data_IF_216327790817
#
_entry.id   IF_216327790817
#
_cell.length_a   1.000
_cell.length_b   1.000
_cell.length_c   1.000
_cell.angle_alpha   90.00
_cell.angle_beta   90.00
_cell.angle_gamma   90.00
#
_symmetry.space_group_name_H-M   'P 1'
#
loop_
_entity.id
_entity.type
_entity.pdbx_description
1 polymer ?
#
# COMPACT_ATOMS: atom_id res chain seq x y z
N UNK A 1 -3.94 -7.85 -13.45
CA UNK A 1 -3.11 -8.19 -12.58
C UNK A 1 -2.48 -6.33 -12.24
N UNK A 2 -2.38 -6.44 -10.63
CA UNK A 2 -1.67 -5.30 -10.52
C UNK A 2 0.29 -5.45 -10.04
N UNK A 3 0.91 -5.08 -11.16
CA UNK A 3 1.85 -5.23 -11.54
C UNK A 3 2.99 -4.29 -11.11
N UNK A 4 2.46 -2.99 -10.67
CA UNK A 4 2.99 -1.83 -10.36
C UNK A 4 4.58 -1.95 -9.00
N UNK A 5 4.26 -2.93 -8.61
CA UNK A 5 5.09 -3.19 -7.46
C UNK A 5 6.66 -4.00 -8.38
N UNK A 6 7.57 -3.23 -9.00
CA UNK A 6 8.76 -3.47 -10.15
C UNK A 6 9.63 -4.31 -8.78
N UNK A 7 9.54 -5.56 -9.05
CA UNK A 7 10.29 -6.70 -8.60
C UNK A 7 11.41 -6.98 -9.80
N UNK A 8 12.12 -6.18 -10.12
CA UNK A 8 12.98 -6.00 -11.36
C UNK A 8 14.93 -7.24 -10.19
N UNK A 9 14.16 -8.08 -9.31
CA UNK A 9 15.06 -8.77 -8.89
C UNK A 9 14.60 -9.54 -7.64
N UNK A 10 14.98 -11.00 -7.81
CA UNK A 10 14.24 -11.71 -6.73
C UNK A 10 14.53 -11.19 -5.43
N UNK A 11 13.73 -11.41 -4.10
CA UNK A 11 14.22 -10.77 -3.16
C UNK A 11 14.64 -12.76 -2.48
N UNK A 12 16.03 -11.63 -1.66
CA UNK A 12 16.96 -12.49 -0.69
C UNK A 12 15.94 -13.72 0.05
N UNK A 13 15.23 -12.84 0.58
CA UNK A 13 14.54 -13.61 1.94
C UNK A 13 12.95 -13.80 1.71
N UNK A 14 12.18 -14.44 2.46
CA UNK A 14 10.68 -14.01 2.43
C UNK A 14 10.29 -12.90 3.23
N UNK A 15 11.26 -12.40 4.55
CA UNK A 15 11.39 -11.45 4.96
C UNK A 15 11.40 -10.16 4.32
N UNK A 16 12.58 -9.70 3.38
CA UNK A 16 12.41 -8.90 2.42
C UNK A 16 11.50 -8.36 1.35
N UNK A 17 10.64 -9.94 1.01
CA UNK A 17 9.62 -10.04 0.10
C UNK A 17 8.09 -9.08 1.02
N UNK A 18 8.17 -9.90 1.85
CA UNK A 18 7.30 -9.29 2.97
C UNK A 18 7.21 -7.71 3.36
N UNK A 19 8.57 -7.17 3.72
CA UNK A 19 8.62 -5.37 3.83
C UNK A 19 8.54 -5.02 2.63
N UNK A 20 8.77 -5.74 1.63
CA UNK A 20 8.56 -4.69 0.48
C UNK A 20 7.19 -4.65 -0.05
N UNK A 21 6.16 -6.18 -0.24
CA UNK A 21 4.77 -5.82 -0.47
C UNK A 21 4.14 -5.15 0.37
N UNK A 22 4.80 -5.01 1.69
CA UNK A 22 3.76 -4.31 2.70
C UNK A 22 3.81 -2.79 2.51
N UNK A 23 5.15 -2.23 2.57
CA UNK A 23 5.81 -0.97 2.24
C UNK A 23 5.10 -0.44 0.63
N UNK A 24 4.70 -1.18 -0.20
CA UNK A 24 4.16 -0.62 -1.85
C UNK A 24 2.70 -0.84 -1.66
N UNK A 25 2.14 -2.07 -0.62
CA UNK A 25 0.98 -2.04 -0.72
C UNK A 25 0.56 -0.73 0.45
N UNK A 26 1.02 -0.05 1.23
CA UNK A 26 0.68 1.02 2.46
C UNK A 26 0.62 2.33 1.90
N UNK A 27 2.41 2.56 1.48
CA UNK A 27 2.68 3.58 1.04
C UNK A 27 2.79 4.07 -0.58
N UNK A 28 2.27 2.97 -1.42
CA UNK A 28 1.85 3.71 -2.43
C UNK A 28 0.51 3.20 -3.14
N UNK A 29 0.31 1.89 -2.97
CA UNK A 29 -1.16 1.64 -3.82
C UNK A 29 -2.24 1.94 -3.22
N UNK A 30 -2.54 2.04 -1.53
CA UNK A 30 -3.40 2.31 -0.75
C UNK A 30 -3.83 3.74 -0.86
N UNK A 31 -2.42 4.50 -1.38
CA UNK A 31 -2.76 5.62 -1.30
C UNK A 31 -2.89 6.68 -2.77
N UNK A 32 -2.52 5.55 -3.43
CA UNK A 32 -2.66 6.45 -5.32
C UNK A 32 -3.76 5.25 -6.24
N UNK A 33 -4.20 4.50 -5.35
CA UNK A 33 -5.28 3.50 -5.94
C UNK A 33 -6.23 3.76 -4.66
N UNK A 34 -6.95 4.52 -4.43
CA UNK A 34 -8.21 4.25 -3.99
C UNK A 34 -8.88 4.20 -4.61
N UNK A 35 -10.24 3.17 -4.10
CA UNK A 35 -11.09 2.29 -4.89
C UNK A 35 -12.10 3.68 -4.03
N UNK A 36 -11.95 4.78 -4.18
CA UNK A 36 -12.85 5.40 -4.05
C UNK A 36 -14.43 5.58 -4.29
N UNK A 37 -14.92 4.83 -5.57
CA UNK A 37 -15.93 3.96 -6.07
C UNK A 37 -16.41 3.28 -5.69
N UNK A 38 -16.21 2.31 -4.24
CA UNK A 38 -16.82 1.80 -4.10
C UNK A 38 -16.64 1.97 -2.50
N UNK A 39 -16.27 3.51 -2.00
CA UNK A 39 -15.76 3.72 -0.32
C UNK A 39 -15.01 3.61 0.23
N UNK A 40 -13.73 2.74 -0.36
CA UNK A 40 -12.21 2.34 0.97
C UNK A 40 -11.38 3.46 0.71
N UNK A 41 -11.78 3.61 2.27
CA UNK A 41 -10.61 4.48 2.82
C UNK A 41 -9.11 4.17 3.51
N UNK A 42 -8.13 4.71 3.01
CA UNK A 42 -6.79 3.74 3.26
C UNK A 42 -6.84 4.08 4.65
N UNK A 43 -5.43 3.32 5.69
CA UNK A 43 -5.41 3.24 6.77
C UNK A 43 -4.69 4.99 7.17
N UNK A 44 -4.20 5.83 6.24
CA UNK A 44 -3.75 6.53 6.10
C UNK A 44 -5.03 7.75 6.47
N UNK A 45 -5.99 7.54 5.19
CA UNK A 45 -6.83 8.84 5.45
C UNK A 45 -8.04 8.54 6.89
N UNK A 46 -8.02 7.28 7.52
CA UNK A 46 -8.77 7.04 8.99
C UNK A 46 -7.80 7.67 9.77
N UNK A 47 -6.49 7.58 9.82
CA UNK A 47 -5.45 8.40 10.86
C UNK A 47 -5.40 9.66 10.70
N UNK A 48 -5.59 10.11 9.69
CA UNK A 48 -5.81 11.77 9.28
C UNK A 48 -6.99 12.31 9.67
N UNK A 49 -8.23 11.48 9.59
CA UNK A 49 -9.37 11.62 9.71
C UNK A 49 -9.64 11.69 11.53
N UNK A 50 -8.85 11.24 12.25
CA UNK A 50 -9.11 10.95 13.56
C UNK A 50 -7.90 11.89 14.32
N UNK A 51 -6.78 12.62 13.39
CA UNK A 51 -6.16 13.89 14.06
C UNK A 51 -7.14 15.31 13.89
N UNK A 52 -7.86 14.80 13.34
CA UNK A 52 -8.65 16.68 12.80
C UNK A 52 -10.09 16.44 13.75
N UNK A 53 -10.30 15.41 14.67
CA UNK A 53 -11.34 15.81 15.31
C UNK A 53 -10.96 16.20 16.49
#
# INVERSE_FOLDING_TARGET
MKTELDARQPFKTRLAAKNAVFAFIEGFYNRNRLQSAIGYRSPADLEQGAAAA
#
